data_IF_901886977257
#
_entry.id   IF_901886977257
#
_cell.length_a   1.000
_cell.length_b   1.000
_cell.length_c   1.000
_cell.angle_alpha   90.00
_cell.angle_beta   90.00
_cell.angle_gamma   90.00
#
_symmetry.space_group_name_H-M   'P 1'
#
loop_
_entity.id
_entity.type
_entity.pdbx_description
1 polymer ?
#
# COMPACT_ATOMS: atom_id res chain seq x y z
N UNK A 1 10.53 -15.22 -3.44
CA UNK A 1 10.19 -14.43 -4.40
C UNK A 1 8.80 -14.46 -3.62
N UNK A 2 7.87 -12.62 -3.89
CA UNK A 2 6.27 -12.86 -3.58
C UNK A 2 6.45 -11.15 -4.42
N UNK A 3 5.01 -11.38 -5.28
CA UNK A 3 4.27 -10.43 -6.22
C UNK A 3 3.13 -10.20 -4.76
N UNK A 4 2.91 -8.61 -4.32
CA UNK A 4 2.32 -8.35 -3.41
C UNK A 4 0.70 -7.73 -4.17
N UNK A 5 -0.04 -8.05 -3.95
CA UNK A 5 -1.26 -7.51 -4.27
C UNK A 5 -1.23 -6.13 -3.64
N UNK A 6 -2.49 -5.31 -3.98
CA UNK A 6 -2.45 -4.34 -3.64
C UNK A 6 -3.59 -4.46 -1.95
N UNK A 7 -3.65 -4.97 -1.78
CA UNK A 7 -4.62 -5.39 -0.25
C UNK A 7 -3.29 -5.14 0.72
N UNK A 8 -2.06 -6.11 0.50
CA UNK A 8 -0.78 -6.02 1.48
C UNK A 8 0.20 -4.76 1.33
N UNK A 9 0.14 -4.13 0.33
CA UNK A 9 0.79 -3.25 -0.11
C UNK A 9 -0.12 -1.75 0.74
N UNK A 10 -1.48 -2.13 0.79
CA UNK A 10 -2.57 -1.40 1.11
C UNK A 10 -2.18 -0.96 2.84
N UNK A 11 -2.27 -2.37 3.45
CA UNK A 11 -1.73 -2.81 4.66
C UNK A 11 -0.94 -1.95 5.09
N UNK A 12 0.54 -2.70 4.45
CA UNK A 12 2.12 -2.11 4.92
C UNK A 12 1.73 -0.56 4.72
N UNK A 13 1.51 0.08 4.61
CA UNK A 13 1.20 1.54 4.47
C UNK A 13 0.86 2.30 5.46
N UNK A 14 -0.04 1.05 5.95
CA UNK A 14 -0.38 1.55 7.57
C UNK A 14 0.32 1.44 8.52
N UNK A 15 1.63 0.66 8.42
CA UNK A 15 2.78 0.21 9.28
C UNK A 15 3.44 1.47 9.99
N UNK A 16 3.59 2.23 9.37
CA UNK A 16 4.04 3.61 9.72
C UNK A 16 3.27 4.39 10.91
N UNK A 17 1.95 3.79 11.20
CA UNK A 17 1.29 4.69 12.19
C UNK A 17 0.50 3.61 12.83
N UNK A 18 1.81 2.47 12.87
CA UNK A 18 1.29 2.08 14.05
C UNK A 18 -0.37 0.70 13.89
N UNK A 19 -1.23 1.21 12.64
CA UNK A 19 -2.55 0.52 12.34
C UNK A 19 -2.43 -0.50 11.33
N UNK A 20 -1.38 -1.00 10.75
CA UNK A 20 -1.14 -2.31 10.37
C UNK A 20 -1.57 -3.89 10.78
N UNK A 21 -2.17 -4.66 10.90
CA UNK A 21 -2.22 -5.98 10.99
C UNK A 21 -0.63 -6.23 11.49
N UNK A 22 -0.25 -6.90 12.82
CA UNK A 22 0.90 -7.21 13.33
C UNK A 22 1.87 -8.25 12.61
N UNK A 23 1.08 -9.37 12.12
CA UNK A 23 1.41 -10.47 11.33
C UNK A 23 1.86 -10.39 10.29
N UNK A 24 1.11 -9.26 8.96
CA UNK A 24 1.32 -9.16 7.99
C UNK A 24 2.60 -7.99 8.06
N UNK A 25 3.41 -6.93 9.21
CA UNK A 25 4.09 -6.16 8.96
C UNK A 25 5.37 -7.44 9.46
N UNK A 26 4.67 -8.35 10.03
CA UNK A 26 6.27 -9.27 10.99
C UNK A 26 6.55 -10.52 9.55
N UNK A 27 5.35 -10.81 8.99
CA UNK A 27 5.69 -11.71 7.33
C UNK A 27 6.70 -10.62 6.73
N UNK A 28 6.28 -9.63 6.39
CA UNK A 28 7.14 -8.66 5.36
C UNK A 28 8.65 -8.26 6.14
N UNK A 29 8.68 -8.24 7.27
CA UNK A 29 9.77 -8.21 7.83
C UNK A 29 10.66 -9.42 8.12
N UNK A 30 10.40 -10.33 7.52
CA UNK A 30 11.26 -11.93 7.44
C UNK A 30 11.50 -11.79 6.25
N UNK A 31 11.10 -11.38 5.49
CA UNK A 31 11.58 -11.34 3.78
C UNK A 31 12.73 -10.17 3.33
N UNK A 32 13.60 -10.53 2.91
CA UNK A 32 14.20 -9.80 2.00
C UNK A 32 13.83 -8.53 1.33
N UNK A 33 13.97 -7.53 1.30
CA UNK A 33 13.13 -6.55 0.69
C UNK A 33 13.42 -6.73 -1.25
N UNK A 34 14.56 -7.36 -1.64
CA UNK A 34 14.68 -7.87 -3.09
C UNK A 34 14.34 -9.02 -4.04
N UNK A 35 13.60 -9.34 -2.48
CA UNK A 35 12.51 -10.55 -2.86
C UNK A 35 10.77 -10.29 -2.56
N UNK A 36 10.31 -8.73 -2.79
CA UNK A 36 9.24 -8.30 -2.91
C UNK A 36 9.01 -7.34 -3.77
N UNK A 37 7.99 -7.98 -4.63
CA UNK A 37 7.66 -7.26 -5.78
C UNK A 37 6.35 -6.59 -6.27
N UNK A 38 5.81 -5.67 -6.78
CA UNK A 38 4.55 -5.29 -7.04
C UNK A 38 4.48 -5.60 -8.39
N UNK A 39 3.80 -5.55 -8.72
CA UNK A 39 2.85 -5.66 -10.27
C UNK A 39 2.13 -4.24 -10.53
N UNK A 40 2.19 -4.08 -11.73
CA UNK A 40 2.05 -2.67 -12.89
C UNK A 40 0.55 -2.52 -12.52
N UNK A 41 -0.07 -3.88 -12.59
CA UNK A 41 -1.49 -3.48 -11.85
C UNK A 41 -2.03 -3.29 -10.74
N UNK A 42 -1.00 -3.78 -9.62
CA UNK A 42 -1.50 -3.19 -8.30
C UNK A 42 -0.76 -1.68 -8.36
N UNK A 43 -0.20 -1.53 -8.88
CA UNK A 43 0.41 0.18 -9.23
C UNK A 43 -0.99 0.70 -9.72
N UNK A 44 -1.63 0.64 -10.89
CA UNK A 44 -2.52 1.46 -11.46
C UNK A 44 -3.92 1.58 -10.31
N UNK A 45 -4.22 -0.02 -9.66
CA UNK A 45 -5.51 0.17 -9.07
C UNK A 45 -4.97 0.43 -7.64
N UNK A 46 -4.22 1.16 -7.47
CA UNK A 46 -3.86 2.52 -6.22
C UNK A 46 -3.97 3.84 -6.64
N UNK A 47 -3.25 3.72 -7.59
CA UNK A 47 -3.81 5.13 -8.09
C UNK A 47 -5.04 5.34 -8.50
N UNK A 48 -5.69 4.74 -9.29
CA UNK A 48 -7.12 4.75 -9.58
C UNK A 48 -7.63 4.71 -7.99
N UNK A 49 -7.96 4.42 -7.16
CA UNK A 49 -8.14 4.31 -6.11
C UNK A 49 -8.12 5.98 -5.62
N UNK A 50 -6.27 6.33 -5.67
CA UNK A 50 -6.15 7.61 -4.66
C UNK A 50 -6.98 8.82 -5.64
N UNK A 51 -7.23 8.66 -7.32
CA UNK A 51 -7.50 9.52 -8.02
C UNK A 51 -9.30 9.44 -7.57
N UNK A 52 -10.02 8.35 -7.42
CA UNK A 52 -11.75 8.08 -6.98
C UNK A 52 -11.51 8.95 -5.42
N UNK A 53 -11.11 8.66 -4.29
CA UNK A 53 -10.89 9.07 -3.31
C UNK A 53 -10.89 10.68 -4.01
N UNK A 54 -9.88 11.68 -4.49
CA UNK A 54 -9.79 12.65 -4.63
C UNK A 54 -11.14 13.07 -5.26
N UNK A 55 -12.16 12.34 -5.98
CA UNK A 55 -12.79 12.95 -6.86
C UNK A 55 -14.65 13.28 -5.68
N UNK A 56 -14.19 11.96 -4.54
CA UNK A 56 -15.11 12.02 -3.67
C UNK A 56 -14.79 13.25 -2.68
N UNK A 57 -13.69 13.47 -2.45
CA UNK A 57 -13.72 14.53 -1.31
C UNK A 57 -13.41 15.77 -1.64
N UNK A 58 -13.91 16.94 -1.89
CA UNK A 58 -13.46 18.27 -2.18
C UNK A 58 -12.03 18.89 -1.83
N UNK A 59 -11.72 18.03 -1.04
CA UNK A 59 -9.97 18.40 -0.21
C UNK A 59 -9.21 17.36 -1.36
N UNK A 60 -8.28 17.89 -1.85
CA UNK A 60 -6.78 17.42 -2.45
C UNK A 60 -6.01 17.00 -1.18
N UNK A 61 -6.15 15.33 -1.58
CA UNK A 61 -4.86 14.85 -0.74
C UNK A 61 -3.55 15.11 -0.89
N UNK A 62 -2.78 16.24 -1.71
CA UNK A 62 -1.51 16.63 -1.47
C UNK A 62 -1.27 17.24 -0.35
N UNK A 63 -1.61 16.96 0.63
CA UNK A 63 -1.46 17.64 1.70
C UNK A 63 -1.23 16.61 2.43
N UNK A 64 -0.76 15.35 2.55
CA UNK A 64 0.03 14.22 3.22
C UNK A 64 1.70 13.69 2.24
N UNK A 65 1.76 14.65 2.01
CA UNK A 65 3.33 14.20 1.49
C UNK A 65 4.33 15.01 2.60
#
# INVERSE_FOLDING_TARGET
MYVLDTNVVSELRKAKTGKADPHVVAWAQSVPATSLFVSAISILELETGILLLERRDTIPVRAIK
#
